data_IF_041125698134
#
_entry.id   IF_041125698134
#
_cell.length_a   1.000
_cell.length_b   1.000
_cell.length_c   1.000
_cell.angle_alpha   90.00
_cell.angle_beta   90.00
_cell.angle_gamma   90.00
#
_symmetry.space_group_name_H-M   'P 1'
#
loop_
_entity.id
_entity.type
_entity.pdbx_description
1 polymer ?
#
# COMPACT_ATOMS: atom_id res chain seq x y z
N UNK A 1 -5.64 -3.63 17.94
CA UNK A 1 -6.18 -2.09 17.67
C UNK A 1 -4.86 -1.38 17.29
N UNK A 2 -5.03 -0.96 16.16
CA UNK A 2 -4.57 0.05 15.06
C UNK A 2 -5.35 0.23 14.01
N UNK A 3 -6.49 0.17 13.75
CA UNK A 3 -7.44 0.96 12.81
C UNK A 3 -7.55 1.92 12.83
N UNK A 4 -7.85 3.01 13.71
CA UNK A 4 -8.58 4.05 13.96
C UNK A 4 -7.56 5.73 13.50
N UNK A 5 -6.25 5.13 12.83
CA UNK A 5 -5.90 6.76 12.56
C UNK A 5 -5.57 6.92 11.25
N UNK A 6 -5.69 5.76 10.29
CA UNK A 6 -5.80 6.22 8.78
C UNK A 6 -6.87 6.36 8.22
N UNK A 7 -8.23 6.62 8.83
CA UNK A 7 -9.61 6.32 8.09
C UNK A 7 -9.62 8.02 7.64
N UNK A 8 -8.82 9.26 7.70
CA UNK A 8 -8.86 10.45 7.74
C UNK A 8 -8.63 11.18 6.22
N UNK A 9 -7.47 10.31 5.88
CA UNK A 9 -6.40 10.86 4.68
C UNK A 9 -6.47 10.27 3.28
N UNK A 10 -7.45 9.21 2.94
CA UNK A 10 -7.92 9.11 1.57
C UNK A 10 -8.83 7.88 1.57
N UNK A 11 -10.18 8.26 0.71
CA UNK A 11 -11.08 6.66 0.58
C UNK A 11 -9.96 5.98 -0.79
N UNK A 12 -8.70 6.13 -1.10
CA UNK A 12 -8.25 5.54 -2.19
C UNK A 12 -6.65 5.23 -1.91
N UNK A 13 -6.29 4.98 -0.99
CA UNK A 13 -4.85 4.61 -0.78
C UNK A 13 -4.78 2.64 -0.54
N UNK A 14 -5.74 2.44 0.35
CA UNK A 14 -5.31 0.97 0.69
C UNK A 14 -5.97 0.15 -0.27
N UNK A 15 -7.12 0.40 -1.34
CA UNK A 15 -7.48 -0.27 -2.10
C UNK A 15 -6.79 -0.09 -3.41
N UNK A 16 -5.84 0.95 -3.60
CA UNK A 16 -4.14 0.75 -4.63
C UNK A 16 -3.73 -0.34 -4.22
N UNK A 17 -3.00 -0.25 -2.97
CA UNK A 17 -2.40 -1.31 -2.43
C UNK A 17 -2.25 -2.30 -2.63
N UNK A 18 -4.34 -2.64 -1.94
CA UNK A 18 -4.49 -4.24 -2.45
C UNK A 18 -4.45 -4.14 -4.00
N UNK A 19 -4.87 -3.46 -4.58
CA UNK A 19 -5.12 -4.11 -5.58
C UNK A 19 -3.80 -4.39 -6.39
N UNK A 20 -2.95 -3.49 -6.45
CA UNK A 20 -1.12 -3.51 -6.88
C UNK A 20 -1.01 -4.49 -6.54
N UNK A 21 -0.50 -4.80 -5.29
CA UNK A 21 -0.63 -6.15 -4.67
C UNK A 21 -0.56 -7.27 -5.52
N UNK A 22 -2.19 -7.67 -5.81
CA UNK A 22 -2.79 -8.70 -6.15
C UNK A 22 -2.52 -8.99 -7.88
N UNK A 23 -2.21 -7.98 -8.57
CA UNK A 23 -1.32 -7.58 -10.04
C UNK A 23 0.36 -8.36 -9.92
N UNK A 24 0.71 -7.40 -8.83
CA UNK A 24 2.22 -7.96 -8.86
C UNK A 24 2.38 -9.33 -8.47
N UNK A 25 1.52 -9.81 -7.68
CA UNK A 25 1.38 -11.66 -7.38
C UNK A 25 1.19 -11.87 -8.37
N UNK A 26 0.16 -12.20 -8.81
CA UNK A 26 -0.58 -12.70 -10.35
C UNK A 26 0.92 -12.53 -11.13
N UNK A 27 1.71 -11.74 -11.22
CA UNK A 27 2.84 -11.70 -11.91
C UNK A 27 3.84 -12.49 -11.93
N UNK A 28 4.11 -13.19 -10.96
CA UNK A 28 5.00 -13.69 -9.89
C UNK A 28 6.08 -13.07 -9.18
N UNK A 29 5.63 -11.71 -9.00
CA UNK A 29 6.62 -11.37 -7.81
C UNK A 29 6.57 -12.09 -6.53
N UNK A 30 7.70 -11.69 -5.49
CA UNK A 30 7.57 -11.82 -4.20
C UNK A 30 7.50 -10.90 -3.54
N UNK A 31 6.53 -10.97 -1.87
CA UNK A 31 6.29 -9.88 -1.24
C UNK A 31 7.40 -9.05 -1.18
N UNK A 32 8.71 -9.48 -0.59
CA UNK A 32 10.03 -8.02 -0.91
C UNK A 32 9.96 -7.20 -1.55
N UNK A 33 10.06 -7.29 -3.29
CA UNK A 33 9.87 -6.59 -4.50
C UNK A 33 8.63 -6.10 -4.43
N UNK A 34 7.63 -6.22 -4.23
CA UNK A 34 6.25 -5.99 -4.44
C UNK A 34 5.93 -4.87 -3.47
N UNK A 35 6.16 -4.32 -2.36
CA UNK A 35 6.07 -3.16 -1.27
C UNK A 35 6.93 -2.59 -1.06
N UNK A 36 8.26 -2.50 -1.43
CA UNK A 36 9.39 -1.90 -2.07
C UNK A 36 8.57 -0.65 -3.97
N UNK A 37 7.94 -1.55 -4.43
CA UNK A 37 7.77 -1.03 -5.93
C UNK A 37 6.48 -0.01 -4.98
N UNK A 38 5.32 -0.99 -4.78
CA UNK A 38 3.99 -0.23 -4.05
C UNK A 38 4.65 1.25 -3.24
N UNK A 39 5.68 1.25 -2.56
CA UNK A 39 5.89 3.00 -1.80
C UNK A 39 6.19 3.88 -2.60
N UNK A 40 7.07 3.34 -3.63
CA UNK A 40 7.77 4.39 -5.28
C UNK A 40 6.57 4.52 -5.82
N UNK A 41 5.43 3.67 -6.05
CA UNK A 41 4.43 4.45 -7.13
C UNK A 41 3.39 5.05 -5.82
N UNK A 42 3.64 5.20 -4.54
CA UNK A 42 2.63 5.85 -3.95
C UNK A 42 3.42 7.17 -3.52
N UNK A 43 4.79 7.29 -3.55
CA UNK A 43 5.20 8.41 -3.19
C UNK A 43 5.26 9.39 -4.72
N UNK A 44 5.45 8.73 -5.60
CA UNK A 44 5.03 9.48 -6.85
C UNK A 44 3.30 10.48 -7.04
N UNK A 45 2.99 9.40 -6.48
CA UNK A 45 1.43 9.91 -6.16
C UNK A 45 0.71 10.97 -5.49
N UNK A 46 1.35 12.21 -5.69
CA UNK A 46 0.93 13.70 -5.23
C UNK A 46 -0.17 14.10 -5.00
N UNK A 47 -1.62 13.08 -4.51
CA UNK A 47 -2.68 13.45 -4.27
C UNK A 47 -3.11 12.25 -2.96
N UNK A 48 -3.03 13.30 -1.81
CA UNK A 48 -3.38 13.08 -0.21
C UNK A 48 -2.88 11.79 0.58
N UNK A 49 -2.13 11.01 -0.29
CA UNK A 49 -1.35 9.67 0.04
C UNK A 49 -0.37 9.86 1.58
N UNK A 50 -0.54 9.94 2.61
CA UNK A 50 0.86 10.26 3.42
C UNK A 50 1.89 8.82 2.90
N UNK A 51 3.27 9.48 3.40
CA UNK A 51 4.53 8.03 2.55
C UNK A 51 4.08 7.41 3.87
N UNK A 52 3.18 5.98 3.40
CA UNK A 52 3.78 4.75 3.88
C UNK A 52 4.71 3.94 3.78
N UNK A 53 5.18 3.40 5.39
CA UNK A 53 6.26 2.52 5.22
C UNK A 53 5.95 0.88 4.73
N UNK A 54 6.80 0.81 4.36
CA UNK A 54 6.62 -1.25 3.96
C UNK A 54 6.11 -1.56 5.34
N UNK A 55 6.58 -1.57 6.38
CA UNK A 55 4.97 -1.40 7.80
C UNK A 55 3.83 -1.50 7.88
N UNK A 56 3.34 -0.64 7.45
CA UNK A 56 2.09 0.14 6.83
C UNK A 56 1.11 -0.85 6.21
N UNK A 57 1.88 -0.78 4.87
CA UNK A 57 2.22 -1.79 3.22
C UNK A 57 1.72 -2.88 3.84
N UNK A 58 1.99 -3.66 4.72
CA UNK A 58 1.96 -4.83 5.07
C UNK A 58 0.73 -4.99 5.81
N UNK A 59 0.52 -3.89 6.79
CA UNK A 59 -0.24 -4.19 7.31
C UNK A 59 -1.84 -4.07 6.49
N UNK A 60 -2.05 -3.10 5.91
CA UNK A 60 -2.98 -3.08 4.51
C UNK A 60 -3.29 -4.06 3.97
N UNK A 61 -2.34 -4.89 3.39
CA UNK A 61 -2.55 -6.32 2.84
C UNK A 61 -2.52 -7.52 3.94
N UNK A 62 -2.11 -7.79 4.78
CA UNK A 62 -2.50 -8.83 5.76
C UNK A 62 -3.22 -8.68 6.91
N UNK A 63 -3.42 -7.45 7.41
CA UNK A 63 -4.01 -7.07 8.64
C UNK A 63 -5.44 -6.46 8.83
#
# INVERSE_FOLDING_TARGET
>A
MVADVLSYFSESAEEFVRRRHGELKARGFTNDEIFPRIAGELHGRRVAAPELSLRQLRRIVYG
#
